data_IF_704616259070
#
_entry.id   IF_704616259070
#
_cell.length_a   1.000
_cell.length_b   1.000
_cell.length_c   1.000
_cell.angle_alpha   90.00
_cell.angle_beta   90.00
_cell.angle_gamma   90.00
#
_symmetry.space_group_name_H-M   'P 1'
#
loop_
_entity.id
_entity.type
_entity.pdbx_description
1 polymer ?
#
# COMPACT_ATOMS: atom_id res chain seq x y z
N UNK A 1 -0.08 -16.84 -5.49
CA UNK A 1 -1.10 -15.42 -5.95
C UNK A 1 -2.55 -16.31 -5.90
N UNK A 2 -3.88 -15.81 -5.12
CA UNK A 2 -5.11 -16.22 -5.47
C UNK A 2 -5.50 -15.72 -6.25
N UNK A 3 -5.16 -16.64 -7.40
CA UNK A 3 -5.93 -16.36 -8.71
C UNK A 3 -7.64 -16.54 -8.70
N UNK A 4 -8.77 -15.43 -8.08
CA UNK A 4 -9.92 -16.33 -8.13
C UNK A 4 -10.42 -15.33 -7.03
N UNK A 5 -9.72 -14.26 -5.97
CA UNK A 5 -9.92 -13.69 -5.44
C UNK A 5 -10.57 -12.22 -5.62
N UNK A 6 -11.69 -11.82 -5.35
CA UNK A 6 -12.47 -10.21 -5.56
C UNK A 6 -12.91 -9.62 -4.04
N UNK A 7 -12.79 -8.23 -4.39
CA UNK A 7 -13.39 -7.66 -3.06
C UNK A 7 -14.92 -8.54 -2.79
N UNK A 8 -15.64 -8.98 -3.97
CA UNK A 8 -17.14 -9.85 -3.13
C UNK A 8 -16.56 -10.88 -2.67
N UNK A 9 -15.64 -11.85 -3.18
CA UNK A 9 -15.67 -12.92 -2.21
C UNK A 9 -14.94 -12.90 -0.72
N UNK A 10 -13.97 -12.09 -0.76
CA UNK A 10 -13.10 -11.24 0.64
C UNK A 10 -14.18 -11.05 1.38
N UNK A 11 -15.36 -10.16 1.19
CA UNK A 11 -16.70 -9.61 1.83
C UNK A 11 -17.40 -10.50 2.10
N UNK A 12 -17.91 -11.45 1.27
CA UNK A 12 -18.68 -12.43 1.53
C UNK A 12 -17.96 -13.46 2.47
N UNK A 13 -17.14 -14.01 2.59
CA UNK A 13 -16.36 -14.49 3.14
C UNK A 13 -16.31 -14.23 4.85
N UNK A 14 -15.87 -12.63 4.55
CA UNK A 14 -16.01 -12.30 5.97
C UNK A 14 -17.42 -12.41 6.70
N UNK A 15 -18.32 -11.72 5.99
CA UNK A 15 -19.77 -12.04 5.99
C UNK A 15 -20.11 -12.82 6.80
N UNK A 16 -19.73 -14.10 6.11
CA UNK A 16 -20.35 -16.01 6.55
C UNK A 16 -19.22 -16.11 7.53
N UNK A 17 -18.26 -15.83 8.04
CA UNK A 17 -17.91 -16.47 8.89
C UNK A 17 -18.39 -15.68 10.77
N UNK A 18 -19.29 -14.42 10.47
CA UNK A 18 -19.49 -13.98 11.46
C UNK A 18 -21.36 -14.24 11.56
N UNK A 19 -21.30 -15.57 10.70
CA UNK A 19 -22.65 -16.32 10.44
C UNK A 19 -23.36 -15.46 9.60
N UNK A 20 -23.16 -14.28 8.28
CA UNK A 20 -24.14 -13.47 7.72
C UNK A 20 -24.47 -14.64 6.64
N UNK A 21 -25.16 -13.84 5.78
CA UNK A 21 -25.41 -14.58 4.58
C UNK A 21 -24.33 -14.37 3.63
N UNK A 22 -24.55 -14.96 2.55
CA UNK A 22 -23.68 -14.84 1.09
C UNK A 22 -24.21 -13.99 0.39
N UNK A 23 -23.29 -13.26 -0.39
CA UNK A 23 -23.95 -12.46 -1.15
C UNK A 23 -23.24 -12.56 -2.86
N UNK A 24 -23.30 -12.16 -3.70
CA UNK A 24 -22.49 -12.18 -5.06
C UNK A 24 -22.27 -10.98 -5.66
N UNK A 25 -23.07 -9.85 -5.24
CA UNK A 25 -22.92 -8.14 -6.02
C UNK A 25 -22.70 -7.44 -4.36
N UNK A 26 -22.41 -6.21 -4.30
CA UNK A 26 -22.91 -5.48 -3.24
C UNK A 26 -24.09 -4.61 -3.45
N UNK A 27 -25.05 -4.85 -4.80
CA UNK A 27 -26.26 -4.79 -4.80
C UNK A 27 -27.24 -5.83 -4.59
N UNK A 28 -27.03 -6.50 -3.91
CA UNK A 28 -27.67 -7.62 -3.42
C UNK A 28 -28.35 -7.10 -2.30
N UNK A 29 -29.39 -7.49 -1.90
CA UNK A 29 -30.46 -7.07 -0.51
C UNK A 29 -30.19 -7.91 0.52
N UNK A 30 -28.80 -8.13 1.07
CA UNK A 30 -28.66 -8.27 2.53
C UNK A 30 -27.77 -7.23 3.41
N UNK A 31 -27.49 -6.95 4.38
CA UNK A 31 -27.20 -5.78 5.18
C UNK A 31 -25.60 -5.76 5.20
N UNK A 32 -24.94 -7.24 4.80
CA UNK A 32 -23.28 -7.36 5.02
C UNK A 32 -23.09 -6.95 3.66
N UNK A 33 -23.66 -6.65 2.41
CA UNK A 33 -23.59 -6.42 0.51
C UNK A 33 -23.57 -5.36 0.83
N UNK A 34 -24.40 -4.17 0.93
CA UNK A 34 -24.09 -2.57 0.99
C UNK A 34 -23.17 -1.93 2.06
N UNK A 35 -23.49 -2.96 3.36
CA UNK A 35 -21.82 -2.41 4.25
C UNK A 35 -20.68 -2.67 3.91
N UNK A 36 -20.45 -4.21 3.05
CA UNK A 36 -19.05 -3.90 2.67
C UNK A 36 -18.62 -3.23 1.64
N UNK A 37 -19.29 -2.92 0.75
CA UNK A 37 -19.55 -2.30 -0.53
C UNK A 37 -19.07 -0.84 0.06
N UNK A 38 -19.40 0.08 1.13
CA UNK A 38 -19.12 1.61 0.92
C UNK A 38 -17.64 1.36 1.92
N UNK A 39 -17.58 0.71 2.80
CA UNK A 39 -16.57 0.08 3.70
C UNK A 39 -15.29 -0.45 2.94
N UNK A 40 -15.08 -1.40 1.86
CA UNK A 40 -14.38 -2.10 1.09
C UNK A 40 -12.75 -1.09 0.84
N UNK A 41 -13.71 -0.22 -0.06
CA UNK A 41 -12.44 0.48 -0.97
C UNK A 41 -11.94 1.13 -0.52
N UNK A 42 -12.23 2.20 1.03
CA UNK A 42 -11.88 2.76 1.59
C UNK A 42 -10.65 2.09 2.82
N UNK A 43 -11.38 0.85 3.05
CA UNK A 43 -10.59 0.40 4.29
C UNK A 43 -9.34 -0.68 3.80
N UNK A 44 -9.27 -1.38 2.09
CA UNK A 44 -8.46 -1.53 1.37
C UNK A 44 -7.11 -0.55 1.02
N UNK A 45 -7.66 0.56 0.80
CA UNK A 45 -6.55 1.86 0.23
C UNK A 45 -5.91 2.16 1.36
N UNK A 46 -6.27 2.08 3.00
CA UNK A 46 -6.23 1.95 4.53
C UNK A 46 -5.31 1.25 4.34
N UNK A 47 -5.16 -0.14 4.56
CA UNK A 47 -4.52 -1.23 5.02
C UNK A 47 -3.29 -0.97 3.59
N UNK A 48 -3.30 -1.16 2.46
CA UNK A 48 -2.40 -0.94 1.14
C UNK A 48 -1.43 0.45 1.60
N UNK A 49 -2.30 1.66 1.99
CA UNK A 49 -1.40 2.54 2.98
C UNK A 49 -0.54 2.20 3.87
N UNK A 50 -0.54 1.79 4.56
CA UNK A 50 -0.31 1.18 6.06
C UNK A 50 0.95 1.08 6.14
N UNK A 51 1.90 0.50 4.81
CA UNK A 51 2.96 -0.24 4.66
C UNK A 51 3.44 -0.19 3.11
N UNK A 52 4.73 -0.21 3.11
CA UNK A 52 5.50 -0.72 1.66
C UNK A 52 5.22 -1.78 1.05
N UNK A 53 3.71 -2.46 0.86
CA UNK A 53 3.50 -3.71 -0.03
C UNK A 53 4.45 -4.06 -1.12
N UNK A 54 5.39 -4.86 -1.03
CA UNK A 54 6.11 -5.10 -2.38
C UNK A 54 5.25 -5.57 -3.13
N UNK A 55 4.14 -6.39 -3.38
CA UNK A 55 3.45 -6.52 -4.15
C UNK A 55 2.50 -5.49 -5.17
N UNK A 56 2.44 -4.47 -4.46
CA UNK A 56 1.52 -3.04 -4.36
C UNK A 56 2.65 -1.72 -4.76
N UNK A 57 3.94 -2.20 -5.21
CA UNK A 57 4.90 -1.26 -5.32
C UNK A 57 5.32 -1.56 -6.79
N UNK A 58 5.25 -0.27 -7.85
CA UNK A 58 5.23 0.05 -9.30
C UNK A 58 6.73 0.84 -9.22
N UNK A 59 6.96 0.71 -10.59
CA UNK A 59 7.75 1.33 -10.99
C UNK A 59 7.58 2.32 -12.40
N UNK A 60 7.30 3.73 -12.11
CA UNK A 60 6.94 4.44 -13.18
C UNK A 60 7.98 5.41 -13.74
N UNK A 61 8.22 5.54 -15.32
CA UNK A 61 8.68 6.63 -15.70
C UNK A 61 7.91 8.20 -15.79
N UNK A 62 8.40 9.14 -15.25
CA UNK A 62 7.20 10.44 -14.98
C UNK A 62 7.14 11.08 -16.00
N UNK A 63 6.15 11.67 -16.58
CA UNK A 63 5.92 12.66 -17.96
C UNK A 63 6.21 13.90 -17.89
N UNK A 64 6.99 14.63 -17.97
CA UNK A 64 7.65 16.67 -17.79
C UNK A 64 6.34 16.94 -18.65
N UNK A 65 5.76 17.92 -17.28
CA UNK A 65 5.22 18.78 -17.97
C UNK A 65 5.35 19.87 -19.09
N UNK A 66 4.76 20.55 -20.19
CA UNK A 66 5.12 21.26 -21.53
C UNK A 66 5.19 23.13 -20.51
N UNK A 67 4.81 23.38 -19.56
CA UNK A 67 5.02 24.38 -18.74
C UNK A 67 6.43 24.18 -17.86
N UNK A 68 7.13 25.43 -17.92
CA UNK A 68 8.01 25.19 -16.41
C UNK A 68 7.08 25.56 -15.10
N UNK A 69 8.21 24.94 -14.27
CA UNK A 69 7.23 25.25 -12.69
C UNK A 69 7.33 26.87 -12.50
N UNK A 70 6.61 28.06 -11.20
CA UNK A 70 6.78 28.94 -10.76
C UNK A 70 7.86 28.92 -9.73
N UNK A 71 8.22 28.03 -9.11
CA UNK A 71 9.26 28.13 -8.40
C UNK A 71 10.59 28.05 -9.17
N UNK A 72 11.80 28.24 -7.95
CA UNK A 72 13.35 27.99 -8.42
C UNK A 72 13.81 27.00 -9.33
N UNK A 73 13.02 25.73 -9.35
CA UNK A 73 13.43 24.78 -10.07
C UNK A 73 13.07 24.69 -11.49
N UNK A 74 14.12 24.27 -12.45
CA UNK A 74 13.75 23.91 -13.87
C UNK A 74 12.89 23.13 -14.86
N UNK A 75 12.09 21.90 -14.01
CA UNK A 75 11.36 21.63 -14.83
C UNK A 75 10.28 20.13 -13.40
N UNK A 76 9.44 20.49 -14.25
CA UNK A 76 8.02 19.70 -13.21
C UNK A 76 7.58 18.30 -14.01
N UNK A 77 6.91 17.51 -13.10
CA UNK A 77 6.65 16.56 -13.41
C UNK A 77 4.88 16.21 -12.17
N UNK A 78 4.28 15.78 -13.27
CA UNK A 78 2.80 15.06 -12.82
C UNK A 78 3.24 13.72 -12.11
N UNK A 79 2.73 13.29 -10.76
CA UNK A 79 2.56 12.29 -10.16
C UNK A 79 1.55 11.32 -10.83
N UNK A 80 1.66 10.20 -10.51
CA UNK A 80 0.68 9.39 -11.03
C UNK A 80 -0.58 9.27 -9.88
N UNK A 81 -2.60 9.47 -10.41
CA UNK A 81 -3.11 9.71 -9.79
C UNK A 81 -4.18 8.60 -8.82
N UNK A 82 -3.04 7.40 -9.16
CA UNK A 82 -3.26 6.02 -8.67
C UNK A 82 -2.25 5.81 -7.30
N UNK A 83 -1.74 6.62 -7.10
CA UNK A 83 -0.87 6.62 -5.61
C UNK A 83 -1.55 6.80 -4.21
N UNK A 84 -1.02 5.96 -3.25
CA UNK A 84 -1.54 5.96 -1.95
C UNK A 84 -0.83 6.51 -1.13
N UNK A 85 0.21 7.34 -1.12
CA UNK A 85 0.97 8.01 -0.66
C UNK A 85 0.88 9.40 -1.05
N UNK A 86 1.41 10.72 -0.83
CA UNK A 86 1.16 12.01 -0.69
C UNK A 86 2.76 11.95 -1.61
N UNK A 87 3.81 11.10 -1.14
CA UNK A 87 4.63 11.40 -1.85
C UNK A 87 5.18 10.12 -2.34
N UNK A 88 5.84 9.99 -3.78
CA UNK A 88 6.73 8.29 -3.70
C UNK A 88 7.79 8.06 -2.44
N UNK A 89 7.78 6.69 -2.83
CA UNK A 89 8.90 5.83 -1.79
C UNK A 89 10.30 5.93 -2.45
N UNK A 90 10.51 6.77 -3.34
CA UNK A 90 11.94 6.49 -4.02
C UNK A 90 11.79 7.24 -5.22
N UNK A 91 12.55 7.99 -5.43
CA UNK A 91 13.10 8.71 -7.07
C UNK A 91 14.40 8.44 -7.57
N UNK A 92 14.48 8.54 -8.84
CA UNK A 92 15.46 8.15 -9.31
C UNK A 92 15.34 8.95 -10.44
N UNK A 93 16.93 9.41 -11.51
CA UNK A 93 17.01 10.44 -11.91
C UNK A 93 17.64 9.39 -13.59
N UNK A 94 17.49 7.76 -13.44
CA UNK A 94 18.27 7.00 -14.60
C UNK A 94 17.14 5.79 -14.35
N UNK A 95 17.19 5.21 -15.45
CA UNK A 95 16.49 3.73 -15.50
C UNK A 95 17.59 2.82 -15.31
N UNK A 96 19.13 3.36 -15.28
CA UNK A 96 20.03 1.90 -15.16
C UNK A 96 19.98 1.35 -14.11
N UNK A 97 20.44 0.11 -14.05
CA UNK A 97 20.48 -1.28 -13.20
C UNK A 97 21.47 -0.32 -12.24
N UNK A 98 20.99 -0.58 -10.58
CA UNK A 98 21.38 -0.27 -9.70
C UNK A 98 21.67 0.97 -9.70
N UNK A 99 20.87 2.15 -10.13
CA UNK A 99 20.41 3.16 -9.65
C UNK A 99 20.20 3.14 -8.27
N UNK A 100 20.80 4.61 -7.70
CA UNK A 100 20.97 4.73 -6.65
C UNK A 100 19.51 5.98 -6.71
N UNK A 101 18.72 6.12 -5.59
CA UNK A 101 17.47 7.01 -5.19
C UNK A 101 18.41 8.52 -4.86
N UNK A 102 17.52 9.23 -5.78
CA UNK A 102 18.03 10.76 -5.41
C UNK A 102 17.69 11.42 -3.60
N UNK A 103 18.44 11.15 -2.99
CA UNK A 103 18.17 11.87 -1.59
C UNK A 103 17.99 13.03 -1.61
N UNK A 104 18.22 14.18 -2.34
CA UNK A 104 18.15 15.58 -2.26
C UNK A 104 17.59 15.87 -4.16
N UNK A 105 17.72 17.25 -4.44
CA UNK A 105 17.57 18.08 -5.32
C UNK A 105 15.71 17.50 -6.04
N UNK A 106 14.83 17.19 -5.20
CA UNK A 106 13.58 17.41 -5.14
C UNK A 106 12.57 17.58 -4.12
N UNK A 107 11.44 18.34 -5.14
CA UNK A 107 10.61 18.86 -3.80
C UNK A 107 9.16 18.22 -4.48
N UNK A 108 8.29 18.26 -3.68
CA UNK A 108 6.63 17.70 -3.84
C UNK A 108 5.83 18.57 -4.05
N UNK A 109 5.46 19.59 -3.98
CA UNK A 109 3.85 20.64 -4.05
C UNK A 109 3.07 20.01 -4.87
N UNK A 110 1.86 19.96 -4.13
CA UNK A 110 0.57 20.03 -4.32
C UNK A 110 0.74 17.92 -5.01
N UNK A 111 0.09 17.64 -6.07
CA UNK A 111 0.61 16.72 -7.20
C UNK A 111 1.60 16.61 -8.26
N UNK A 112 2.72 17.36 -7.60
CA UNK A 112 3.89 17.35 -8.74
C UNK A 112 4.86 17.32 -7.81
N UNK A 113 6.13 16.55 -8.86
CA UNK A 113 7.52 16.58 -8.49
C UNK A 113 8.51 17.49 -9.12
N UNK A 114 8.81 18.38 -8.30
CA UNK A 114 9.43 19.54 -9.10
C UNK A 114 11.32 19.00 -8.55
N UNK A 115 12.37 19.37 -9.72
CA UNK A 115 13.65 19.01 -9.80
C UNK A 115 13.88 19.86 -11.34
N UNK A 116 15.69 20.03 -10.86
CA UNK A 116 16.28 19.88 -12.35
C UNK A 116 16.59 18.99 -12.80
N UNK A 117 16.52 17.52 -12.44
CA UNK A 117 16.78 16.27 -13.60
C UNK A 117 15.65 16.01 -14.60
N UNK A 118 16.33 15.89 -15.82
CA UNK A 118 15.83 15.75 -17.11
C UNK A 118 14.61 14.51 -16.89
N UNK A 119 15.38 13.51 -16.49
CA UNK A 119 14.41 11.99 -16.71
C UNK A 119 13.77 11.61 -15.40
N UNK A 120 13.18 11.39 -14.87
CA UNK A 120 12.61 10.99 -13.31
C UNK A 120 11.57 9.99 -13.77
N UNK A 121 12.16 8.76 -12.36
CA UNK A 121 11.40 7.33 -12.53
C UNK A 121 11.28 7.43 -10.65
N UNK A 122 9.98 6.61 -10.29
CA UNK A 122 9.47 6.53 -8.91
C UNK A 122 9.25 5.12 -8.82
N UNK A 123 9.15 5.19 -7.60
CA UNK A 123 9.01 3.77 -6.84
C UNK A 123 7.80 4.07 -5.79
N UNK A 124 6.83 3.70 -6.12
CA UNK A 124 5.24 4.32 -5.71
C UNK A 124 4.15 2.95 -5.16
N UNK A 125 3.50 3.25 -4.68
CA UNK A 125 2.74 2.42 -4.00
C UNK A 125 1.13 2.43 -4.64
N UNK A 126 0.32 1.25 -4.95
CA UNK A 126 -0.97 1.63 -5.96
C UNK A 126 -1.82 1.17 -5.68
N UNK A 127 -2.77 0.98 -6.04
CA UNK A 127 -3.89 0.42 -5.50
C UNK A 127 -4.20 -1.16 -6.91
N UNK A 128 -3.58 -2.45 -5.79
CA UNK A 128 -3.59 -3.25 -7.06
C UNK A 128 -5.03 -4.23 -6.83
N UNK A 129 -5.53 -5.09 -7.88
CA UNK A 129 -6.42 -6.03 -7.97
C UNK A 129 -6.49 -7.14 -6.97
N UNK A 130 -7.24 -7.12 -6.09
CA UNK A 130 -7.69 -8.54 -4.98
C UNK A 130 -7.01 -9.88 -5.81
N UNK A 131 -7.04 -10.17 -7.05
CA UNK A 131 -6.15 -11.64 -7.37
C UNK A 131 -4.99 -11.49 -8.60
N UNK A 132 -4.68 -10.26 -7.56
CA UNK A 132 -2.70 -10.09 -7.94
C UNK A 132 -2.38 -10.07 -6.24
N UNK A 133 -2.78 -10.03 -5.30
CA UNK A 133 -2.46 -10.27 -3.78
C UNK A 133 -1.99 -11.89 -3.09
N UNK A 134 -0.65 -11.58 -2.82
CA UNK A 134 -0.47 -13.33 -2.19
C UNK A 134 -1.76 -13.22 -0.73
N UNK A 135 -1.52 -14.72 -1.06
CA UNK A 135 -2.76 -15.25 -0.16
C UNK A 135 -2.58 -15.07 1.68
N UNK A 136 -1.30 -14.48 2.13
CA UNK A 136 -1.52 -13.99 3.44
C UNK A 136 -1.96 -12.93 3.68
N UNK A 137 -2.34 -12.43 2.30
CA UNK A 137 -2.68 -10.76 2.44
C UNK A 137 -3.96 -10.79 1.86
N UNK A 138 -4.82 -11.80 1.21
CA UNK A 138 -5.71 -11.62 1.52
C UNK A 138 -6.51 -12.33 2.59
N UNK A 139 -5.92 -13.61 3.21
CA UNK A 139 -6.60 -13.26 4.66
C UNK A 139 -6.27 -12.47 5.80
N UNK A 140 -5.36 -12.04 5.68
CA UNK A 140 -5.47 -10.55 6.31
C UNK A 140 -6.43 -9.78 6.36
N UNK A 141 -6.75 -9.20 4.62
CA UNK A 141 -8.10 -8.42 4.76
C UNK A 141 -9.40 -8.66 5.07
N UNK A 142 -9.36 -10.12 4.54
CA UNK A 142 -10.95 -10.76 5.15
C UNK A 142 -10.87 -11.32 6.58
N UNK A 143 -10.22 -10.50 7.31
CA UNK A 143 -10.04 -10.70 8.92
C UNK A 143 -10.24 -8.85 8.89
N UNK A 144 -9.74 -8.51 8.11
CA UNK A 144 -9.55 -6.79 8.63
C UNK A 144 -11.03 -6.52 8.06
N UNK A 145 -11.66 -6.68 7.04
CA UNK A 145 -12.94 -6.49 7.11
C UNK A 145 -14.15 -6.80 8.03
N UNK A 146 -13.55 -8.18 8.35
CA UNK A 146 -14.84 -8.69 9.30
C UNK A 146 -14.87 -8.27 10.59
N UNK A 147 -13.01 -7.85 11.26
CA UNK A 147 -13.33 -7.14 12.27
C UNK A 147 -14.03 -5.52 12.27
N UNK A 148 -13.55 -4.64 11.33
CA UNK A 148 -14.84 -3.95 11.10
C UNK A 148 -16.66 -3.90 10.90
N UNK A 149 -16.85 -5.18 10.30
CA UNK A 149 -18.53 -5.44 9.92
C UNK A 149 -18.87 -5.84 11.32
N UNK A 150 -17.75 -6.51 12.08
CA UNK A 150 -18.30 -7.28 13.04
C UNK A 150 -19.25 -6.83 14.14
N UNK A 151 -19.12 -5.26 14.70
CA UNK A 151 -20.26 -4.64 15.61
C UNK A 151 -21.67 -4.72 14.81
N UNK A 152 -21.78 -4.24 13.45
CA UNK A 152 -22.89 -4.20 13.01
C UNK A 152 -23.85 -5.34 12.59
N UNK A 153 -22.73 -6.51 12.44
CA UNK A 153 -23.71 -7.80 12.03
C UNK A 153 -24.28 -8.12 13.39
N UNK A 154 -23.26 -8.36 14.26
CA UNK A 154 -23.83 -9.50 15.65
C UNK A 154 -24.01 -8.77 16.94
N UNK A 155 -24.01 -7.50 17.09
CA UNK A 155 -24.89 -6.56 17.78
C UNK A 155 -23.88 -6.68 19.34
N UNK A 156 -22.57 -7.39 19.22
CA UNK A 156 -21.70 -8.02 20.31
C UNK A 156 -20.66 -7.10 20.57
N UNK A 157 -20.27 -5.91 21.05
CA UNK A 157 -18.94 -5.19 21.46
C UNK A 157 -17.40 -6.19 21.47
N UNK A 158 -18.13 -7.14 22.25
CA UNK A 158 -16.85 -8.41 23.26
C UNK A 158 -16.10 -9.24 21.68
N UNK A 159 -17.10 -9.60 20.39
CA UNK A 159 -17.24 -9.91 19.33
C UNK A 159 -15.97 -9.21 18.26
N UNK A 160 -16.47 -8.09 18.47
CA UNK A 160 -15.98 -6.55 17.44
C UNK A 160 -14.38 -6.55 18.68
N UNK A 161 -14.43 -6.29 19.63
CA UNK A 161 -13.51 -6.03 20.27
C UNK A 161 -12.32 -7.03 19.86
N UNK A 162 -12.52 -8.32 20.29
CA UNK A 162 -11.66 -9.05 20.36
C UNK A 162 -11.21 -9.61 19.14
N UNK A 163 -12.10 -9.55 17.59
CA UNK A 163 -11.51 -9.60 16.44
C UNK A 163 -11.16 -8.37 16.13
N UNK A 164 -10.95 -6.91 16.39
CA UNK A 164 -9.71 -5.96 16.42
C UNK A 164 -8.64 -6.36 16.99
N UNK A 165 -8.50 -7.23 18.33
CA UNK A 165 -7.34 -6.90 19.13
C UNK A 165 -6.74 -8.01 18.24
N UNK A 166 -7.35 -9.57 17.68
CA UNK A 166 -6.57 -10.08 16.68
C UNK A 166 -5.82 -9.89 15.48
N UNK A 167 -6.85 -8.92 14.68
CA UNK A 167 -5.96 -8.20 13.88
C UNK A 167 -5.19 -7.12 13.57
N UNK A 168 -5.08 -6.51 14.45
CA UNK A 168 -4.84 -5.10 14.99
C UNK A 168 -3.50 -5.13 16.13
N UNK A 169 -3.40 -6.03 16.43
CA UNK A 169 -3.13 -6.25 18.37
C UNK A 169 -3.42 -5.45 19.01
N UNK A 170 -2.84 -4.83 20.15
CA UNK A 170 -2.54 -4.45 21.63
C UNK A 170 -2.23 -3.12 21.10
N UNK A 171 -3.02 -1.77 21.02
CA UNK A 171 -2.31 -0.15 20.84
C UNK A 171 -1.96 -0.20 19.23
N UNK A 172 -2.29 -1.12 18.06
CA UNK A 172 -2.40 -0.86 17.27
C UNK A 172 -0.80 -1.99 16.46
N UNK A 173 -0.33 -2.61 17.45
CA UNK A 173 0.91 -3.24 17.36
C UNK A 173 0.37 -5.01 17.78
N UNK A 174 0.61 -5.51 16.60
CA UNK A 174 0.65 -6.90 17.07
C UNK A 174 -0.16 -7.28 15.64
N UNK A 175 -1.08 -8.48 16.48
CA UNK A 175 -1.63 -9.08 15.37
C UNK A 175 -1.63 -9.75 13.66
N UNK A 176 -2.78 -9.65 13.44
CA UNK A 176 -2.53 -10.40 11.64
C UNK A 176 -1.87 -9.10 10.94
N UNK A 177 -1.74 -8.32 11.14
CA UNK A 177 -1.05 -7.04 10.24
C UNK A 177 0.22 -7.21 10.50
N UNK A 178 1.00 -7.04 12.07
CA UNK A 178 2.69 -7.09 11.73
C UNK A 178 3.27 -8.82 11.59
N UNK A 179 2.49 -9.83 11.57
CA UNK A 179 2.92 -10.43 10.90
C UNK A 179 2.68 -10.70 9.20
N UNK A 180 1.83 -10.04 8.95
CA UNK A 180 1.90 -9.72 7.58
C UNK A 180 2.88 -9.19 7.11
N UNK A 181 3.08 -7.71 7.52
CA UNK A 181 4.56 -6.87 7.48
C UNK A 181 5.78 -7.71 7.97
N UNK A 182 5.94 -8.44 8.50
CA UNK A 182 7.34 -9.08 8.90
C UNK A 182 7.18 -10.43 7.91
N UNK A 183 5.95 -10.96 7.25
CA UNK A 183 5.75 -11.90 6.24
C UNK A 183 6.73 -11.23 4.92
N UNK A 184 5.80 -9.87 4.43
CA UNK A 184 6.36 -8.90 3.15
C UNK A 184 8.11 -8.58 3.77
N UNK A 185 8.31 -7.97 4.72
CA UNK A 185 9.90 -8.33 4.81
C UNK A 185 10.64 -9.43 4.33
N UNK A 186 10.51 -10.42 4.40
CA UNK A 186 11.05 -11.84 4.66
C UNK A 186 11.00 -12.32 2.94
N UNK A 187 10.16 -11.56 2.46
CA UNK A 187 9.82 -12.00 1.02
C UNK A 187 10.50 -11.38 0.21
N UNK A 188 10.74 -10.21 0.53
CA UNK A 188 12.08 -9.31 -0.51
C UNK A 188 13.53 -9.81 0.31
N UNK A 189 14.18 -9.85 -1.43
CA UNK A 189 15.73 -10.10 -1.05
C UNK A 189 16.49 -8.98 -0.31
N UNK A 190 17.10 -9.83 0.51
CA UNK A 190 18.39 -8.39 1.14
C UNK A 190 18.89 -8.02 -0.20
N UNK A 191 18.74 -6.41 -0.12
CA UNK A 191 19.74 -5.56 -0.31
C UNK A 191 21.32 -5.92 -0.05
N UNK A 192 22.20 -6.41 -0.49
CA UNK A 192 23.05 -5.94 0.03
C UNK A 192 24.02 -4.33 -0.28
N UNK A 193 24.03 -4.07 1.15
CA UNK A 193 24.77 -2.57 0.94
C UNK A 193 26.25 -2.62 0.49
N UNK A 194 26.43 -2.16 -0.62
CA UNK A 194 27.67 -2.40 -1.54
C UNK A 194 28.07 -1.08 -1.36
N UNK A 195 27.40 -0.27 -0.76
CA UNK A 195 28.25 1.21 -0.05
C UNK A 195 28.42 1.79 0.99
N UNK A 196 29.25 1.50 1.38
CA UNK A 196 29.59 2.16 3.24
C UNK A 196 30.39 3.43 3.32
N UNK A 197 29.42 4.69 2.58
CA UNK A 197 29.55 5.77 2.92
C UNK A 197 30.44 6.63 3.76
N UNK A 198 30.28 5.80 5.32
CA UNK A 198 30.84 6.60 6.07
C UNK A 198 31.96 5.86 6.61
N UNK A 199 32.47 4.37 5.30
CA UNK A 199 34.05 3.63 5.90
C UNK A 199 34.68 4.29 4.86
N UNK A 200 34.39 4.61 3.79
CA UNK A 200 35.15 5.60 2.30
C UNK A 200 35.45 6.91 3.07
N UNK A 201 34.33 7.38 3.62
CA UNK A 201 34.97 8.63 4.03
C UNK A 201 35.87 8.70 5.20
N UNK A 202 35.70 7.73 5.90
CA UNK A 202 37.07 7.48 6.70
C UNK A 202 38.58 6.86 6.58
N UNK A 203 38.27 6.15 5.22
CA UNK A 203 39.75 5.87 4.59
C UNK A 203 39.80 6.38 3.49
N UNK A 204 39.69 7.90 3.57
CA UNK A 204 39.98 8.79 3.00
C UNK A 204 40.09 8.63 1.03
N UNK A 205 39.95 9.24 0.53
CA UNK A 205 40.25 9.20 -0.93
C UNK A 205 41.59 9.23 -1.28
N UNK A 206 41.95 8.21 -2.06
CA UNK A 206 42.75 8.15 -2.76
C UNK A 206 42.59 8.41 -4.08
#
# INVERSE_FOLDING_TARGET
MAAGDSNITICAGAARALGGQTFSAFTDDVTGAGLCGDIYPSLRDSILGSYDWHFATEKAQLSKEATGPVSGWQEQYTLKGDRLHDAPLRVYNTSAVDAKPLTAGWEIIGDKLMTNEVEIWIDYSHTTNEGLWPAYFVELMRNVVMAEIAFHMTDQENVAARLQLKVYGQDGNGGMLQRAKTRNSQDNPVRIIEDFSLIDARLGSV
#
